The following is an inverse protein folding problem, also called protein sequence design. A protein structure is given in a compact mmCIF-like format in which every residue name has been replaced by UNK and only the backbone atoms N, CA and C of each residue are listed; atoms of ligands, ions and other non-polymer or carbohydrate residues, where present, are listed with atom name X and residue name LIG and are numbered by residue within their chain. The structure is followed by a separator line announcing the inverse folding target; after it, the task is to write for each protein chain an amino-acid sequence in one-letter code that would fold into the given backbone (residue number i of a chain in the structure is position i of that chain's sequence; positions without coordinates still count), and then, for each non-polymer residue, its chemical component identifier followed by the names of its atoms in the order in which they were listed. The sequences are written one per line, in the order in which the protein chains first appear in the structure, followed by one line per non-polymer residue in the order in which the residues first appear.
data_IF_929968064861
#
_entry.id   IF_929968064861
#
_cell.length_a   1.000
_cell.length_b   1.000
_cell.length_c   1.000
_cell.angle_alpha   90.00
_cell.angle_beta   90.00
_cell.angle_gamma   90.00
#
_symmetry.space_group_name_H-M   'P 1'
#
loop_
_entity.id
_entity.type
_entity.pdbx_description
1 polymer ?
#
# COMPACT_ATOMS: atom_id res chain seq x y z
N UNK A 1 -65.57 120.53 -26.94
CA UNK A 1 -66.56 119.96 -27.80
C UNK A 1 -65.84 118.84 -28.54
N UNK A 2 -66.09 117.69 -28.08
CA UNK A 2 -65.56 116.16 -28.15
C UNK A 2 -65.64 116.55 -30.11
N UNK A 3 -64.55 116.03 -30.62
CA UNK A 3 -64.25 116.16 -32.16
C UNK A 3 -65.23 114.69 -32.84
N UNK A 4 -65.78 114.19 -31.95
CA UNK A 4 -66.19 112.52 -32.49
C UNK A 4 -68.05 112.54 -32.55
N UNK A 5 -68.42 111.97 -32.84
CA UNK A 5 -70.32 111.59 -33.18
C UNK A 5 -70.51 110.76 -31.95
N UNK A 6 -69.92 110.00 -31.59
CA UNK A 6 -70.22 109.08 -29.98
C UNK A 6 -68.95 109.10 -29.10
N UNK A 7 -69.21 108.97 -27.88
CA UNK A 7 -68.72 108.36 -26.82
C UNK A 7 -68.81 106.96 -26.50
N UNK A 8 -67.77 106.46 -26.45
CA UNK A 8 -68.02 104.42 -26.14
C UNK A 8 -67.15 104.98 -24.82
N UNK A 9 -67.84 104.11 -23.79
CA UNK A 9 -67.22 104.12 -22.11
C UNK A 9 -66.71 102.98 -22.35
N UNK A 10 -65.35 102.78 -21.34
CA UNK A 10 -64.87 101.47 -21.38
C UNK A 10 -65.50 100.47 -20.46
N UNK A 11 -66.09 100.80 -19.51
CA UNK A 11 -66.93 100.10 -18.93
C UNK A 11 -68.18 98.98 -20.17
N UNK A 12 -68.24 99.79 -20.93
CA UNK A 12 -69.56 98.95 -22.04
C UNK A 12 -68.89 98.70 -23.30
N UNK A 13 -67.76 99.30 -23.17
CA UNK A 13 -66.91 98.58 -24.40
C UNK A 13 -66.60 97.31 -25.19
N UNK A 14 -66.67 95.99 -24.03
CA UNK A 14 -66.81 94.83 -24.45
C UNK A 14 -68.07 94.40 -24.83
N UNK A 15 -69.04 94.81 -24.11
CA UNK A 15 -70.49 94.31 -24.54
C UNK A 15 -70.86 95.09 -26.02
N UNK A 16 -70.60 96.33 -26.38
CA UNK A 16 -71.08 96.57 -27.48
C UNK A 16 -69.80 95.99 -28.72
N UNK A 17 -69.01 95.40 -28.62
CA UNK A 17 -67.79 94.77 -29.65
C UNK A 17 -68.40 93.05 -29.89
N UNK A 18 -69.16 92.58 -28.57
CA UNK A 18 -69.36 91.51 -28.27
C UNK A 18 -71.32 91.05 -28.89
N UNK A 19 -71.52 92.21 -28.79
CA UNK A 19 -73.78 92.19 -29.25
C UNK A 19 -73.65 92.96 -30.33
N UNK A 20 -73.93 91.72 -31.90
CA UNK A 20 -74.13 92.56 -33.35
C UNK A 20 -75.54 93.49 -33.19
N UNK A 21 -76.22 93.41 -32.23
CA UNK A 21 -77.59 94.28 -32.00
C UNK A 21 -76.79 95.47 -32.17
N UNK A 22 -75.63 95.52 -30.43
CA UNK A 22 -75.49 97.10 -30.25
C UNK A 22 -74.73 97.73 -31.25
N UNK A 23 -73.67 97.22 -31.68
CA UNK A 23 -72.99 97.61 -32.61
C UNK A 23 -74.12 97.74 -34.25
N UNK A 24 -74.88 97.39 -34.67
CA UNK A 24 -75.93 98.15 -35.40
C UNK A 24 -76.71 99.45 -34.86
N UNK A 25 -77.30 99.40 -33.98
CA UNK A 25 -77.65 100.88 -33.05
C UNK A 25 -76.89 101.66 -32.80
N UNK A 26 -75.62 101.71 -32.78
CA UNK A 26 -74.62 102.24 -32.52
C UNK A 26 -74.11 102.79 -33.89
N UNK A 27 -74.11 101.74 -34.89
CA UNK A 27 -74.17 102.83 -36.43
C UNK A 27 -75.39 103.28 -36.53
N UNK A 28 -76.48 102.71 -36.24
CA UNK A 28 -77.30 103.71 -36.54
C UNK A 28 -77.62 105.23 -36.09
N UNK A 29 -76.77 105.16 -34.59
CA UNK A 29 -77.13 106.64 -34.40
C UNK A 29 -76.22 107.44 -34.47
N UNK A 30 -75.00 106.59 -35.25
CA UNK A 30 -73.93 107.77 -35.84
C UNK A 30 -74.26 108.31 -36.81
N UNK A 31 -75.31 107.30 -37.71
CA UNK A 31 -75.55 108.03 -39.54
C UNK A 31 -76.44 108.76 -39.06
N UNK A 32 -77.38 109.18 -38.12
CA UNK A 32 -78.45 109.86 -37.50
C UNK A 32 -77.94 110.86 -37.54
N UNK A 33 -77.16 111.84 -36.28
CA UNK A 33 -76.11 112.59 -36.11
C UNK A 33 -75.17 112.80 -37.66
N UNK A 34 -75.13 112.35 -38.16
CA UNK A 34 -74.24 112.77 -38.88
C UNK A 34 -75.17 113.27 -40.26
N UNK A 35 -76.46 112.43 -40.39
CA UNK A 35 -77.36 113.46 -41.34
C UNK A 35 -78.04 114.45 -40.89
N UNK A 36 -78.05 113.87 -39.71
CA UNK A 36 -78.82 115.05 -38.92
C UNK A 36 -77.51 116.86 -39.33
N UNK A 37 -76.41 116.82 -38.76
CA UNK A 37 -75.78 117.71 -39.00
C UNK A 37 -75.22 117.99 -40.83
N UNK A 38 -75.73 117.20 -41.37
CA UNK A 38 -75.46 117.40 -42.47
C UNK A 38 -76.59 117.98 -43.20
N UNK A 39 -77.97 117.88 -42.84
CA UNK A 39 -78.94 118.76 -43.18
C UNK A 39 -79.31 120.22 -43.06
N UNK A 40 -78.25 120.56 -42.00
CA UNK A 40 -78.14 121.92 -41.80
C UNK A 40 -76.89 122.87 -42.31
N UNK A 41 -76.45 122.09 -42.97
CA UNK A 41 -75.24 122.59 -44.05
C UNK A 41 -75.97 123.46 -45.51
N UNK A 42 -75.43 124.70 -45.68
CA UNK A 42 -75.43 124.77 -47.11
C UNK A 42 -75.50 123.94 -48.23
N UNK A 43 -76.15 123.59 -49.31
CA UNK A 43 -75.50 122.40 -50.31
C UNK A 43 -75.78 123.49 -51.56
N UNK A 44 -75.40 124.77 -51.66
CA UNK A 44 -74.66 125.92 -52.67
C UNK A 44 -73.44 125.40 -52.66
N UNK A 45 -72.89 124.25 -53.56
CA UNK A 45 -71.78 123.85 -53.44
C UNK A 45 -70.49 125.09 -54.31
N UNK A 46 -71.06 125.92 -55.17
CA UNK A 46 -70.46 127.07 -55.80
C UNK A 46 -69.77 127.87 -54.50
N UNK A 47 -70.06 127.73 -53.12
CA UNK A 47 -69.44 128.05 -52.46
C UNK A 47 -68.34 127.71 -51.36
N UNK A 48 -66.98 127.71 -51.76
CA UNK A 48 -65.67 127.17 -51.29
C UNK A 48 -65.85 126.80 -49.78
N UNK A 49 -66.54 128.08 -49.06
CA UNK A 49 -67.24 127.50 -47.52
C UNK A 49 -68.01 126.28 -46.86
N UNK A 50 -69.25 126.46 -47.84
CA UNK A 50 -69.82 125.27 -48.19
C UNK A 50 -69.15 123.58 -48.23
N UNK A 51 -68.36 123.50 -49.16
CA UNK A 51 -67.70 122.73 -49.54
C UNK A 51 -67.11 121.98 -47.76
N UNK A 52 -65.90 123.26 -47.34
CA UNK A 52 -65.49 122.77 -46.54
C UNK A 52 -65.92 122.42 -45.52
N UNK A 53 -67.08 122.80 -45.34
CA UNK A 53 -68.16 122.35 -43.91
C UNK A 53 -68.16 120.83 -44.45
N UNK A 54 -69.25 120.62 -45.24
CA UNK A 54 -69.23 119.00 -45.89
C UNK A 54 -67.88 117.88 -45.66
N UNK A 55 -66.64 118.27 -46.16
CA UNK A 55 -65.54 117.65 -45.35
C UNK A 55 -65.22 117.82 -44.14
N UNK A 56 -65.37 119.03 -43.79
CA UNK A 56 -65.36 118.42 -41.85
C UNK A 56 -66.25 118.13 -41.86
N UNK A 57 -67.13 117.66 -41.88
CA UNK A 57 -68.29 116.64 -41.89
C UNK A 57 -67.42 115.26 -41.72
N UNK A 58 -67.33 115.15 -42.73
CA UNK A 58 -66.73 113.66 -43.03
C UNK A 58 -65.54 113.44 -42.77
N UNK A 59 -64.71 114.32 -42.50
CA UNK A 59 -63.32 114.30 -41.20
C UNK A 59 -63.80 114.14 -40.01
N UNK A 60 -64.69 114.25 -39.43
CA UNK A 60 -65.45 114.01 -37.98
C UNK A 60 -66.11 112.55 -38.05
N UNK A 61 -66.53 111.92 -39.08
CA UNK A 61 -67.20 110.90 -39.22
C UNK A 61 -65.62 109.80 -39.29
N UNK A 62 -64.40 109.91 -40.16
CA UNK A 62 -63.04 109.62 -40.25
C UNK A 62 -62.85 108.94 -38.82
N UNK A 63 -62.88 110.11 -37.65
CA UNK A 63 -62.23 110.44 -36.70
C UNK A 63 -63.48 109.48 -35.84
N UNK A 64 -64.27 109.45 -35.64
CA UNK A 64 -65.47 108.70 -34.73
C UNK A 64 -64.98 107.27 -35.39
N UNK A 65 -64.78 106.52 -36.81
CA UNK A 65 -64.25 105.37 -36.92
C UNK A 65 -63.30 105.02 -36.10
N UNK A 66 -61.83 105.89 -36.23
CA UNK A 66 -60.67 105.73 -35.49
C UNK A 66 -60.73 105.41 -34.30
N UNK A 67 -61.51 106.34 -33.45
CA UNK A 67 -62.04 105.98 -32.07
C UNK A 67 -62.50 104.93 -31.85
N UNK A 68 -63.33 104.40 -32.21
CA UNK A 68 -64.28 102.80 -32.65
C UNK A 68 -63.22 101.70 -32.58
N UNK A 69 -62.46 101.94 -33.50
CA UNK A 69 -61.55 100.82 -33.74
C UNK A 69 -60.09 100.74 -32.53
N UNK A 70 -60.01 101.98 -31.67
CA UNK A 70 -58.71 102.34 -30.94
C UNK A 70 -59.36 101.88 -29.50
N UNK A 71 -60.69 102.15 -29.40
CA UNK A 71 -61.77 101.40 -28.54
C UNK A 71 -62.11 99.73 -28.38
N UNK A 72 -62.00 99.16 -29.55
CA UNK A 72 -61.98 97.31 -30.05
C UNK A 72 -60.71 97.29 -29.55
N UNK A 73 -59.86 97.90 -29.57
CA UNK A 73 -58.53 97.70 -30.15
C UNK A 73 -58.10 97.24 -27.98
N UNK A 74 -58.10 98.48 -27.30
CA UNK A 74 -58.09 98.41 -25.95
C UNK A 74 -58.89 97.11 -25.43
N UNK A 75 -60.37 97.49 -25.55
CA UNK A 75 -60.86 95.73 -25.11
C UNK A 75 -59.80 94.53 -25.52
N UNK A 76 -59.38 93.97 -26.67
CA UNK A 76 -58.65 93.00 -26.99
C UNK A 76 -57.85 93.27 -26.27
N UNK A 77 -57.19 93.66 -26.15
CA UNK A 77 -56.12 94.07 -25.00
C UNK A 77 -56.05 93.02 -23.77
N UNK A 78 -57.01 94.18 -23.03
CA UNK A 78 -57.42 93.86 -21.87
C UNK A 78 -57.70 92.29 -21.59
N UNK A 79 -58.58 91.80 -22.74
CA UNK A 79 -58.87 90.05 -22.66
C UNK A 79 -57.71 88.95 -22.90
N UNK A 80 -56.81 89.54 -23.49
CA UNK A 80 -55.14 89.26 -23.75
C UNK A 80 -54.56 88.95 -23.00
N UNK A 81 -54.85 89.78 -21.70
CA UNK A 81 -54.30 89.62 -20.45
C UNK A 81 -54.15 89.01 -19.59
N UNK A 82 -55.89 88.87 -19.18
CA UNK A 82 -56.64 87.94 -18.53
C UNK A 82 -56.35 86.08 -18.90
N UNK A 83 -55.89 85.70 -19.76
CA UNK A 83 -55.51 84.47 -19.80
C UNK A 83 -53.78 84.11 -19.15
N UNK A 84 -53.27 85.53 -19.71
CA UNK A 84 -51.51 85.33 -19.12
C UNK A 84 -51.71 85.28 -17.73
N UNK A 85 -52.89 85.90 -17.00
CA UNK A 85 -52.48 86.37 -15.80
C UNK A 85 -53.40 84.84 -14.87
N UNK A 86 -54.10 84.20 -15.86
CA UNK A 86 -54.35 83.09 -15.26
C UNK A 86 -53.40 82.03 -15.44
N UNK A 87 -52.90 81.95 -16.12
CA UNK A 87 -51.64 80.54 -17.07
C UNK A 87 -50.21 81.21 -15.62
N UNK A 88 -50.14 82.21 -15.29
CA UNK A 88 -49.26 82.90 -14.42
C UNK A 88 -49.64 81.70 -13.15
N UNK A 89 -50.95 82.64 -12.40
CA UNK A 89 -51.48 81.61 -11.30
C UNK A 89 -51.77 80.24 -11.29
N UNK A 90 -51.69 79.65 -12.00
CA UNK A 90 -51.59 77.96 -12.70
C UNK A 90 -50.21 77.83 -12.32
N UNK A 91 -49.46 78.19 -12.77
CA UNK A 91 -48.04 77.74 -12.83
C UNK A 91 -47.39 77.80 -11.20
N UNK A 92 -48.09 79.29 -10.71
CA UNK A 92 -47.57 79.70 -9.13
C UNK A 92 -48.53 78.40 -8.40
N UNK A 93 -49.49 78.24 -8.75
CA UNK A 93 -50.54 76.94 -7.61
C UNK A 93 -50.17 75.32 -7.74
N UNK A 94 -49.21 75.70 -9.00
CA UNK A 94 -48.37 73.70 -9.23
C UNK A 94 -47.15 73.94 -8.36
N UNK A 95 -46.71 74.90 -8.43
CA UNK A 95 -44.92 74.96 -7.84
C UNK A 95 -45.08 74.94 -6.89
N UNK A 96 -45.94 75.77 -6.37
CA UNK A 96 -46.12 75.63 -4.47
C UNK A 96 -47.13 74.54 -3.92
N UNK A 97 -47.96 74.04 -4.86
CA UNK A 97 -48.37 72.78 -4.03
C UNK A 97 -47.55 71.68 -4.76
N UNK A 98 -46.44 71.66 -5.18
CA UNK A 98 -45.40 70.22 -5.69
C UNK A 98 -44.43 70.86 -4.11
N UNK A 99 -43.90 71.92 -4.51
CA UNK A 99 -43.31 72.25 -2.89
C UNK A 99 -43.64 71.48 -1.56
N UNK A 100 -45.14 72.23 -1.57
CA UNK A 100 -45.65 71.37 0.18
C UNK A 100 -45.81 70.17 0.34
N UNK A 101 -45.79 69.72 -1.19
CA UNK A 101 -45.97 68.18 -0.57
C UNK A 101 -44.70 67.47 -0.90
N UNK A 102 -43.40 68.03 -1.17
CA UNK A 102 -42.57 67.58 -0.86
C UNK A 102 -41.89 68.15 0.84
N UNK A 103 -42.10 69.09 0.82
CA UNK A 103 -42.32 69.17 2.31
C UNK A 103 -42.66 68.54 3.21
N UNK A 104 -43.73 68.06 2.73
CA UNK A 104 -44.85 67.26 3.82
C UNK A 104 -44.43 65.84 4.26
N UNK A 105 -43.86 65.53 2.95
CA UNK A 105 -43.36 64.22 2.76
C UNK A 105 -41.75 63.55 3.23
N UNK A 106 -41.17 65.02 3.05
CA UNK A 106 -39.78 64.77 3.49
C UNK A 106 -39.61 63.59 5.00
N UNK A 107 -40.35 64.56 5.89
CA UNK A 107 -39.64 63.51 7.29
C UNK A 107 -40.38 62.02 7.21
N UNK A 108 -40.85 61.63 6.43
CA UNK A 108 -41.26 60.30 6.27
C UNK A 108 -40.05 59.58 5.06
N UNK A 109 -40.06 60.69 4.37
CA UNK A 109 -38.36 59.78 3.26
C UNK A 109 -37.25 60.06 4.58
N UNK A 110 -37.23 61.01 5.02
CA UNK A 110 -35.82 61.02 6.25
C UNK A 110 -35.86 59.59 6.90
N UNK A 111 -37.01 59.00 7.28
CA UNK A 111 -37.17 58.62 8.33
C UNK A 111 -37.27 56.60 7.66
N UNK A 112 -37.82 56.73 6.13
CA UNK A 112 -37.57 55.32 5.37
C UNK A 112 -36.04 55.30 5.26
N UNK A 113 -35.55 56.79 4.49
CA UNK A 113 -34.37 56.33 4.18
C UNK A 113 -33.17 55.78 6.02
N UNK A 114 -33.17 56.70 7.40
CA UNK A 114 -32.79 56.08 8.14
C UNK A 114 -33.07 54.55 8.71
N UNK A 115 -34.03 54.39 8.53
CA UNK A 115 -34.85 52.92 8.69
C UNK A 115 -33.73 52.03 7.94
N UNK A 116 -34.10 52.04 6.72
CA UNK A 116 -33.22 51.43 5.48
C UNK A 116 -31.78 51.10 6.16
N UNK A 117 -31.15 52.51 6.29
CA UNK A 117 -29.47 52.06 7.03
C UNK A 117 -29.75 51.12 8.21
N UNK A 118 -30.35 51.85 9.38
CA UNK A 118 -30.59 50.78 10.03
C UNK A 118 -30.62 49.39 9.90
N UNK A 119 -31.43 48.66 9.19
CA UNK A 119 -31.72 47.61 8.76
C UNK A 119 -30.32 46.80 8.09
N UNK A 120 -29.78 48.06 6.95
CA UNK A 120 -28.60 47.65 6.69
C UNK A 120 -27.47 47.16 7.66
N UNK A 121 -27.20 48.16 8.50
CA UNK A 121 -26.23 48.00 9.80
C UNK A 121 -26.24 46.59 10.28
N UNK A 122 -27.67 46.43 10.87
CA UNK A 122 -27.90 45.38 11.60
C UNK A 122 -27.72 44.10 10.71
N UNK A 123 -28.12 43.44 9.66
CA UNK A 123 -27.67 42.59 8.89
C UNK A 123 -26.27 42.44 8.46
N UNK A 124 -25.55 43.91 8.25
CA UNK A 124 -24.01 43.55 8.30
C UNK A 124 -23.55 42.92 9.70
N UNK A 125 -24.02 43.63 10.99
CA UNK A 125 -23.35 43.17 12.05
C UNK A 125 -23.87 42.05 12.48
N UNK A 126 -24.50 41.05 12.06
CA UNK A 126 -25.16 39.75 11.92
C UNK A 126 -24.44 39.30 11.03
N UNK A 127 -23.74 39.42 9.52
CA UNK A 127 -23.10 38.82 8.48
C UNK A 127 -21.53 39.02 9.59
N UNK A 128 -20.81 40.23 10.33
CA UNK A 128 -19.56 40.01 10.88
C UNK A 128 -19.43 39.10 11.82
N UNK A 129 -20.81 38.74 13.09
CA UNK A 129 -20.58 37.79 13.98
C UNK A 129 -20.74 36.33 13.51
N UNK A 130 -21.78 35.95 12.08
CA UNK A 130 -21.27 34.57 11.31
C UNK A 130 -19.68 34.16 10.89
N UNK A 131 -19.35 35.47 10.57
CA UNK A 131 -18.46 35.41 9.85
C UNK A 131 -16.49 35.15 10.51
N UNK A 132 -16.98 35.96 11.96
CA UNK A 132 -15.82 35.62 12.72
C UNK A 132 -16.48 34.63 14.04
N UNK A 133 -17.33 33.74 14.06
CA UNK A 133 -17.46 32.34 14.51
C UNK A 133 -17.07 31.40 13.32
N UNK A 134 -17.27 31.45 11.86
CA UNK A 134 -16.61 30.65 11.06
C UNK A 134 -15.17 30.54 10.99
N UNK A 135 -14.56 32.20 10.96
CA UNK A 135 -13.30 32.19 11.39
C UNK A 135 -12.59 31.30 12.55
N UNK A 136 -13.36 31.80 13.56
CA UNK A 136 -12.87 30.93 14.55
C UNK A 136 -12.93 29.48 15.23
N UNK A 137 -13.90 28.74 14.09
CA UNK A 137 -13.84 27.25 13.81
C UNK A 137 -12.82 27.35 12.87
N UNK A 138 -12.71 27.74 11.88
CA UNK A 138 -11.17 27.36 11.02
C UNK A 138 -10.06 27.50 11.65
N UNK A 139 -9.40 28.88 12.73
CA UNK A 139 -8.70 28.32 13.28
C UNK A 139 -8.56 27.14 14.36
N UNK A 140 -9.37 27.18 14.73
CA UNK A 140 -9.52 25.74 15.84
C UNK A 140 -9.62 24.25 15.02
N UNK A 141 -9.94 23.95 13.87
CA UNK A 141 -9.57 23.21 12.83
C UNK A 141 -7.86 23.24 12.36
N UNK A 142 -7.37 24.25 12.42
CA UNK A 142 -6.49 24.65 11.34
C UNK A 142 -5.02 23.79 12.62
N UNK A 143 -5.39 24.26 14.24
CA UNK A 143 -4.39 23.93 15.24
C UNK A 143 -4.79 22.48 15.87
N UNK A 144 -5.78 22.27 15.29
CA UNK A 144 -5.86 20.39 15.47
C UNK A 144 -5.16 20.07 14.15
N UNK A 145 -5.51 20.11 13.17
CA UNK A 145 -4.22 19.14 12.16
C UNK A 145 -3.06 19.76 12.66
N UNK A 146 -2.80 20.77 13.15
CA UNK A 146 -1.18 20.70 12.91
C UNK A 146 -0.64 19.89 14.16
N UNK A 147 -1.59 19.51 15.13
CA UNK A 147 -0.79 19.17 16.48
C UNK A 147 -1.13 17.18 15.80
N UNK A 148 -1.87 17.03 15.33
CA UNK A 148 -2.27 15.65 14.44
C UNK A 148 -1.14 15.58 13.65
N UNK A 149 -0.30 16.23 12.94
CA UNK A 149 0.37 16.19 12.09
C UNK A 149 1.74 15.63 12.72
N UNK A 150 2.10 16.98 14.14
CA UNK A 150 3.21 16.41 14.95
C UNK A 150 3.00 15.24 15.75
N UNK A 151 1.71 15.22 16.63
CA UNK A 151 1.71 13.24 16.87
C UNK A 151 2.02 12.15 15.55
N UNK A 152 1.90 12.25 14.66
CA UNK A 152 2.33 11.25 13.67
C UNK A 152 3.73 11.38 13.36
N UNK A 153 4.72 12.93 13.30
CA UNK A 153 5.95 12.90 13.30
C UNK A 153 6.80 12.28 14.42
N UNK A 154 5.74 12.68 15.72
CA UNK A 154 6.57 11.72 17.03
C UNK A 154 6.70 10.32 16.81
N UNK A 155 5.31 10.09 16.46
CA UNK A 155 5.01 8.34 16.42
C UNK A 155 6.04 7.59 14.91
N UNK A 156 6.07 8.47 13.77
CA UNK A 156 6.63 8.43 13.28
C UNK A 156 8.17 8.29 13.42
N UNK A 157 9.42 9.05 14.34
CA UNK A 157 10.43 9.04 15.02
C UNK A 157 10.47 7.86 16.13
N UNK A 158 9.65 7.59 16.80
CA UNK A 158 9.88 6.85 17.65
C UNK A 158 9.30 5.58 17.35
N UNK A 159 8.94 4.89 16.51
CA UNK A 159 9.05 3.82 15.52
C UNK A 159 10.27 3.99 15.30
N UNK A 160 11.01 4.50 14.51
CA UNK A 160 12.17 4.58 13.63
C UNK A 160 13.36 4.66 15.03
N UNK A 161 13.12 4.58 16.03
CA UNK A 161 14.02 4.65 17.36
C UNK A 161 13.90 3.26 18.04
N UNK A 162 12.66 3.20 17.76
CA UNK A 162 12.28 1.47 18.49
C UNK A 162 12.48 0.34 17.50
N UNK A 163 11.96 0.39 16.02
CA UNK A 163 13.03 -0.47 15.55
C UNK A 163 14.62 -0.69 14.89
N UNK A 164 15.69 0.71 15.27
CA UNK A 164 16.87 0.68 15.06
C UNK A 164 17.03 -0.05 16.65
N UNK A 165 16.42 0.41 17.73
CA UNK A 165 16.65 -0.58 18.63
C UNK A 165 16.61 -1.96 18.62
N UNK A 166 15.40 -2.61 18.06
CA UNK A 166 15.13 -4.02 18.19
C UNK A 166 16.42 -4.66 16.84
N UNK A 167 16.48 -3.80 16.40
CA UNK A 167 17.29 -4.49 14.92
C UNK A 167 18.91 -4.43 15.68
N UNK A 168 19.10 -3.38 16.48
CA UNK A 168 20.22 -3.49 17.34
C UNK A 168 20.27 -5.02 18.00
N UNK A 169 18.97 -5.18 18.63
CA UNK A 169 18.82 -6.47 19.95
C UNK A 169 19.16 -7.68 19.13
N UNK A 170 18.26 -7.58 18.24
CA UNK A 170 18.50 -8.50 17.02
C UNK A 170 19.91 -8.79 16.38
N UNK A 171 20.79 -8.40 15.97
CA UNK A 171 21.81 -8.17 15.58
C UNK A 171 22.68 -8.48 16.66
N UNK A 172 23.06 -8.35 17.81
CA UNK A 172 23.97 -8.34 19.40
C UNK A 172 23.13 -9.72 18.97
N UNK A 173 21.85 -10.17 18.90
CA UNK A 173 21.49 -11.75 19.90
C UNK A 173 22.10 -12.37 18.96
N UNK A 174 22.40 -12.44 17.33
CA UNK A 174 22.29 -13.24 16.54
C UNK A 174 24.07 -13.15 16.49
N UNK A 175 24.88 -12.21 16.71
CA UNK A 175 26.72 -12.41 16.76
C UNK A 175 26.43 -12.82 18.12
N UNK A 176 25.71 -13.05 19.37
CA UNK A 176 26.13 -13.67 20.35
C UNK A 176 25.84 -15.16 20.34
N UNK A 177 24.93 -15.60 19.41
CA UNK A 177 24.45 -17.00 18.75
C UNK A 177 25.80 -17.35 18.05
N UNK A 178 26.22 -16.54 17.05
CA UNK A 178 27.45 -17.19 16.07
C UNK A 178 28.75 -17.36 16.83
N UNK A 179 29.12 -16.36 17.91
CA UNK A 179 30.16 -16.52 19.26
C UNK A 179 29.33 -17.55 19.51
N UNK A 180 28.33 -18.00 20.48
CA UNK A 180 28.17 -19.74 20.76
C UNK A 180 28.78 -20.70 19.62
N UNK A 181 28.25 -20.78 18.89
CA UNK A 181 28.09 -21.53 17.67
C UNK A 181 29.63 -21.82 17.23
N UNK A 182 30.01 -20.80 17.21
CA UNK A 182 32.06 -21.15 16.90
C UNK A 182 32.54 -21.48 17.91
N UNK A 183 32.16 -20.94 19.71
CA UNK A 183 32.68 -22.21 20.79
C UNK A 183 32.20 -23.35 20.42
N UNK A 184 31.20 -24.26 20.34
CA UNK A 184 30.92 -25.01 20.68
C UNK A 184 31.51 -25.85 19.12
N UNK A 185 31.79 -25.40 17.65
CA UNK A 185 32.75 -25.93 16.67
C UNK A 185 33.86 -26.19 17.12
N UNK A 186 34.65 -25.14 17.83
CA UNK A 186 35.56 -25.19 18.38
C UNK A 186 35.84 -26.51 19.68
N UNK A 187 35.23 -26.47 20.53
CA UNK A 187 35.16 -27.21 20.98
C UNK A 187 34.78 -28.83 20.89
N UNK A 188 33.47 -28.64 19.66
CA UNK A 188 33.69 -29.82 19.33
C UNK A 188 34.61 -31.01 18.29
N UNK A 189 35.19 -30.18 17.42
CA UNK A 189 36.46 -30.28 16.86
C UNK A 189 37.30 -30.40 17.81
N UNK A 190 37.90 -29.89 18.86
CA UNK A 190 38.50 -30.61 19.99
C UNK A 190 38.26 -31.69 20.32
N UNK A 191 37.23 -32.07 20.72
CA UNK A 191 36.83 -33.36 21.00
C UNK A 191 36.90 -34.43 19.91
N UNK A 192 36.53 -34.15 18.97
CA UNK A 192 36.93 -35.16 17.95
C UNK A 192 38.42 -34.73 17.89
N UNK A 193 39.15 -34.07 17.54
CA UNK A 193 40.82 -34.34 18.27
C UNK A 193 41.00 -34.97 18.79
N UNK A 194 40.59 -35.58 20.44
CA UNK A 194 40.57 -35.68 21.18
C UNK A 194 40.45 -37.13 21.28
N UNK A 195 39.15 -37.89 20.64
CA UNK A 195 39.04 -39.06 20.11
C UNK A 195 39.51 -39.65 19.56
N UNK A 196 39.89 -39.13 18.12
CA UNK A 196 40.54 -39.47 17.19
C UNK A 196 42.49 -39.68 18.08
N UNK A 197 42.68 -39.31 18.50
CA UNK A 197 44.21 -39.16 19.27
C UNK A 197 44.00 -40.33 20.38
N UNK A 198 42.73 -40.54 21.03
CA UNK A 198 42.49 -41.41 21.83
C UNK A 198 42.48 -43.01 21.17
N UNK A 199 41.69 -43.05 20.11
CA UNK A 199 41.23 -43.68 19.23
C UNK A 199 43.01 -44.44 18.71
N UNK A 200 43.55 -43.57 18.27
CA UNK A 200 45.19 -43.94 17.42
C UNK A 200 45.41 -44.51 18.60
N UNK A 201 46.24 -43.93 19.88
CA UNK A 201 46.76 -44.89 20.55
C UNK A 201 45.94 -46.07 20.76
N UNK A 202 44.63 -46.12 21.37
CA UNK A 202 43.73 -47.58 21.13
C UNK A 202 44.67 -48.29 20.06
N UNK A 203 44.02 -47.80 18.86
CA UNK A 203 44.73 -48.67 17.67
C UNK A 203 46.17 -49.36 17.80
N UNK A 204 47.26 -48.14 18.20
CA UNK A 204 48.15 -48.74 18.41
C UNK A 204 48.74 -49.72 19.65
N UNK A 205 48.20 -49.35 20.61
CA UNK A 205 48.14 -50.24 21.82
C UNK A 205 47.61 -51.80 21.68
N UNK A 206 46.49 -51.86 20.79
CA UNK A 206 45.65 -52.91 19.91
C UNK A 206 46.80 -53.83 19.15
N UNK A 207 47.38 -52.91 18.18
CA UNK A 207 48.46 -53.36 17.22
C UNK A 207 49.55 -54.26 17.70
N UNK A 208 49.92 -53.42 18.70
CA UNK A 208 51.29 -53.94 19.70
C UNK A 208 50.90 -55.10 20.28
N UNK A 209 49.53 -55.15 21.28
CA UNK A 209 48.97 -56.36 21.56
C UNK A 209 48.58 -57.88 20.77
N UNK A 210 48.22 -57.70 19.55
CA UNK A 210 48.13 -58.58 18.56
C UNK A 210 49.27 -58.50 17.73
N UNK A 211 50.65 -57.94 17.85
CA UNK A 211 51.93 -58.44 17.63
C UNK A 211 52.82 -59.55 18.64
N UNK A 212 52.52 -58.87 19.97
CA UNK A 212 52.51 -59.55 21.08
C UNK A 212 52.05 -61.06 21.00
N UNK A 213 51.24 -61.58 20.85
CA UNK A 213 49.59 -62.56 21.15
C UNK A 213 50.48 -63.29 19.74
N UNK A 214 50.87 -62.74 18.60
CA UNK A 214 51.54 -63.44 17.24
C UNK A 214 52.33 -63.79 17.15
N UNK A 215 53.52 -62.87 18.05
CA UNK A 215 54.38 -63.69 18.86
C UNK A 215 54.15 -64.79 19.91
N UNK A 216 53.66 -64.80 20.60
CA UNK A 216 53.63 -65.65 21.52
C UNK A 216 53.12 -66.84 21.11
N UNK A 217 51.79 -66.49 20.28
CA UNK A 217 51.58 -68.27 19.30
C UNK A 217 52.99 -68.64 18.52
N UNK A 218 53.50 -68.05 17.49
CA UNK A 218 54.45 -68.51 17.38
C UNK A 218 55.86 -69.19 18.39
N UNK A 219 55.96 -68.97 18.93
CA UNK A 219 56.68 -69.20 20.17
C UNK A 219 56.31 -70.22 21.35
N UNK A 220 54.86 -70.90 21.23
CA UNK A 220 53.92 -71.95 21.44
C UNK A 220 54.12 -73.14 20.68
N UNK A 221 53.96 -72.47 19.53
CA UNK A 221 53.68 -73.74 18.56
C UNK A 221 55.66 -74.35 18.01
N UNK A 222 56.10 -73.05 18.45
CA UNK A 222 57.95 -73.88 18.26
C UNK A 222 58.22 -74.99 19.63
N UNK A 223 57.35 -74.42 20.37
CA UNK A 223 57.49 -75.38 21.37
C UNK A 223 56.89 -76.38 21.68
N UNK A 224 55.86 -76.63 21.27
CA UNK A 224 54.54 -77.58 21.04
C UNK A 224 55.41 -78.98 19.90
N UNK A 225 55.92 -78.41 18.72
CA UNK A 225 56.59 -79.18 17.72
C UNK A 225 58.07 -79.60 18.48
N UNK A 226 58.21 -79.27 19.11
CA UNK A 226 60.24 -79.86 20.30
C UNK A 226 59.45 -80.80 20.89
N UNK A 227 58.12 -80.78 21.59
CA UNK A 227 57.45 -81.33 22.40
C UNK A 227 57.47 -82.71 21.52
N UNK A 228 56.51 -82.67 20.56
CA UNK A 228 56.02 -83.74 19.67
C UNK A 228 57.23 -84.47 19.48
N UNK A 229 58.30 -83.65 18.58
CA UNK A 229 59.59 -84.25 18.08
C UNK A 229 60.43 -85.75 19.45
N UNK A 230 60.01 -85.26 20.54
CA UNK A 230 60.33 -86.05 21.80
C UNK A 230 59.83 -87.09 22.08
N UNK A 231 58.53 -86.84 21.65
CA UNK A 231 57.64 -87.97 22.24
C UNK A 231 57.76 -89.14 20.56
N UNK A 232 57.64 -89.00 19.87
CA UNK A 232 58.11 -89.51 18.76
C UNK A 232 59.24 -90.50 19.31
N UNK A 233 60.53 -89.88 19.11
CA UNK A 233 61.54 -90.68 19.53
C UNK A 233 61.41 -91.67 20.64
N UNK A 234 60.47 -91.18 22.00
CA UNK A 234 60.21 -92.54 23.17
C UNK A 234 59.86 -93.62 22.17
N UNK A 235 58.04 -93.72 21.73
CA UNK A 235 57.51 -94.13 20.70
C UNK A 235 58.18 -95.49 20.36
N UNK A 236 59.62 -95.19 19.35
CA UNK A 236 60.27 -96.03 18.45
C UNK A 236 60.83 -96.49 19.85
N UNK A 237 62.03 -96.09 20.55
CA UNK A 237 62.21 -97.40 21.32
C UNK A 237 61.80 -98.25 22.36
N UNK A 238 60.29 -98.30 22.19
CA UNK A 238 59.93 -99.46 23.24
C UNK A 238 59.31 -100.37 21.90
N UNK A 239 59.02 -100.32 20.74
CA UNK A 239 58.64 -101.30 19.73
C UNK A 239 60.29 -101.93 19.82
N UNK A 240 61.12 -101.23 19.68
CA UNK A 240 62.57 -102.21 19.19
C UNK A 240 62.39 -103.05 20.35
N UNK A 241 62.01 -103.12 21.65
CA UNK A 241 62.34 -103.84 22.48
C UNK A 241 61.54 -105.53 22.52
N UNK A 242 60.33 -104.97 22.07
CA UNK A 242 59.34 -105.89 22.64
C UNK A 242 59.32 -107.43 20.84
N UNK A 243 60.21 -106.69 20.10
CA UNK A 243 60.23 -107.75 18.98
C UNK A 243 61.58 -108.22 19.16
N UNK A 244 62.86 -108.18 19.98
CA UNK A 244 63.78 -108.99 20.43
C UNK A 244 63.77 -109.83 21.25
N UNK A 245 62.61 -109.97 21.96
CA UNK A 245 62.44 -110.85 23.04
C UNK A 245 61.31 -111.99 22.87
N UNK A 246 60.21 -112.08 21.76
CA UNK A 246 59.89 -112.76 21.01
C UNK A 246 60.37 -113.70 20.02
N UNK A 247 61.75 -113.27 19.14
CA UNK A 247 62.46 -114.20 18.50
C UNK A 247 63.54 -115.18 19.51
N UNK A 248 63.63 -115.00 20.51
CA UNK A 248 64.73 -115.41 21.60
C UNK A 248 64.25 -116.61 22.01
N UNK A 249 62.43 -117.01 22.24
CA UNK A 249 62.25 -118.24 22.58
C UNK A 249 61.53 -119.03 21.42
N UNK A 250 61.29 -118.56 20.59
CA UNK A 250 61.05 -119.27 19.60
C UNK A 250 62.13 -120.70 18.67
N UNK A 251 63.41 -119.88 19.02
CA UNK A 251 64.64 -120.85 18.62
C UNK A 251 65.35 -122.35 19.34
N UNK A 252 65.01 -121.96 20.51
CA UNK A 252 65.64 -122.90 21.40
C UNK A 252 64.45 -124.21 21.57
N UNK A 253 62.98 -123.76 21.10
CA UNK A 253 62.09 -125.00 21.02
C UNK A 253 62.13 -125.78 19.83
N UNK A 254 62.56 -125.54 18.71
CA UNK A 254 62.73 -126.56 17.68
C UNK A 254 64.39 -127.56 18.03
N UNK A 255 64.98 -127.22 18.55
CA UNK A 255 65.90 -127.98 18.58
C UNK A 255 66.16 -129.33 19.43
N UNK A 256 65.21 -128.91 20.45
CA UNK A 256 65.13 -130.06 21.28
C UNK A 256 64.21 -131.83 20.48
N UNK A 257 62.95 -131.47 19.93
CA UNK A 257 62.37 -131.85 19.70
C UNK A 257 62.86 -132.94 18.37
N UNK A 258 63.97 -132.97 17.31
CA UNK A 258 64.45 -133.35 16.70
C UNK A 258 65.99 -134.06 16.76
N UNK A 259 66.13 -134.38 18.10
CA UNK A 259 66.77 -135.09 18.95
C UNK A 259 66.50 -136.72 19.15
N UNK A 260 65.65 -136.23 19.47
CA UNK A 260 64.65 -137.59 20.06
C UNK A 260 64.08 -138.32 19.46
N UNK A 261 63.47 -137.95 17.76
CA UNK A 261 63.35 -138.65 16.45
C UNK A 261 64.10 -139.95 16.22
N UNK A 262 65.15 -139.07 15.73
CA UNK A 262 66.01 -139.86 15.44
C UNK A 262 66.79 -141.11 16.48
N UNK A 263 66.74 -141.11 17.57
CA UNK A 263 67.17 -142.33 18.35
C UNK A 263 66.27 -143.12 18.40
N UNK A 264 65.11 -142.78 18.41
CA UNK A 264 63.86 -144.14 18.57
C UNK A 264 63.63 -144.97 17.24
N UNK A 265 64.16 -144.43 16.19
CA UNK A 265 64.16 -144.98 15.02
C UNK A 265 65.37 -145.90 14.55
N UNK A 266 66.76 -145.74 15.07
CA UNK A 266 67.39 -146.34 14.67
C UNK A 266 67.43 -147.40 15.87
N UNK A 267 67.12 -147.53 16.79
CA UNK A 267 66.96 -148.51 17.83
C UNK A 267 65.86 -149.48 17.39
N UNK A 268 64.79 -149.28 17.11
CA UNK A 268 64.05 -150.04 15.97
C UNK A 268 64.67 -150.82 15.36
N UNK A 269 65.27 -150.07 14.53
CA UNK A 269 65.71 -150.99 12.90
C UNK A 269 67.13 -152.05 13.24
N UNK A 270 67.41 -152.05 14.74
CA UNK A 270 68.91 -152.82 15.08
C UNK A 270 68.08 -153.77 16.05
N UNK A 271 66.78 -153.77 16.28
CA UNK A 271 66.39 -154.75 17.06
C UNK A 271 65.14 -155.72 15.69
N UNK A 272 64.85 -155.44 14.90
CA UNK A 272 64.54 -156.26 13.65
C UNK A 272 65.62 -157.04 13.10
N UNK A 273 66.65 -156.27 12.96
CA UNK A 273 68.16 -157.18 12.55
C UNK A 273 68.20 -158.17 13.28
N UNK A 274 68.31 -158.00 14.82
CA UNK A 274 68.52 -159.27 15.96
C UNK A 274 67.56 -160.45 15.24
N UNK A 275 66.35 -159.57 15.40
CA UNK A 275 65.09 -160.94 15.35
C UNK A 275 65.03 -161.62 13.83
N UNK A 276 66.35 -161.03 12.77
CA UNK A 276 66.24 -162.18 11.48
C UNK A 276 67.31 -163.28 11.59
N UNK A 277 67.80 -162.99 13.27
CA UNK A 277 69.04 -164.00 13.11
C UNK A 277 70.58 -164.03 13.43
N UNK A 278 70.37 -162.33 13.42
CA UNK A 278 71.59 -161.90 13.31
C UNK A 278 72.18 -161.09 14.73
N UNK A 279 73.51 -162.11 15.03
CA UNK A 279 74.17 -161.32 16.48
C UNK A 279 74.32 -159.94 16.33
N UNK A 280 73.70 -159.45 18.02
CA UNK A 280 73.95 -158.00 18.17
C UNK A 280 74.71 -157.16 18.17
N UNK A 281 76.05 -157.97 18.22
CA UNK A 281 77.41 -157.23 17.73
C UNK A 281 77.57 -156.52 16.21
N UNK A 282 76.43 -157.37 15.49
CA UNK A 282 76.55 -157.78 13.66
C UNK A 282 75.70 -156.70 13.69
N UNK A 283 74.70 -156.60 14.26
CA UNK A 283 73.30 -155.77 13.65
C UNK A 283 73.83 -154.53 13.96
N UNK A 284 74.04 -153.74 15.35
CA UNK A 284 74.82 -152.64 15.90
C UNK A 284 75.55 -152.07 14.84
N UNK A 285 76.65 -152.64 14.13
CA UNK A 285 77.92 -152.27 13.38
C UNK A 285 77.21 -152.19 11.19
N UNK A 286 76.26 -152.98 11.58
CA UNK A 286 75.24 -152.52 10.08
C UNK A 286 74.54 -151.50 10.60
N UNK A 287 73.81 -150.94 11.36
CA UNK A 287 72.74 -149.79 11.66
C UNK A 287 73.68 -148.86 11.73
N UNK A 288 74.89 -148.53 12.18
CA UNK A 288 76.16 -147.44 12.47
C UNK A 288 76.40 -146.40 11.22
N UNK A 289 76.97 -148.21 10.42
CA UNK A 289 77.58 -147.71 8.83
C UNK A 289 76.87 -147.73 8.12
N UNK A 290 74.93 -147.61 8.13
CA UNK A 290 74.32 -146.95 7.70
C UNK A 290 73.58 -146.01 8.11
N UNK A 291 73.72 -145.38 9.38
CA UNK A 291 73.15 -143.68 9.72
C UNK A 291 74.18 -142.99 9.60
N UNK A 292 75.61 -143.37 9.36
CA UNK A 292 76.50 -142.99 8.57
C UNK A 292 77.02 -142.69 6.97
N UNK A 293 76.10 -143.50 6.58
CA UNK A 293 76.10 -143.22 4.73
C UNK A 293 77.28 -144.33 3.72
N UNK A 294 78.09 -145.24 4.78
CA UNK A 294 79.04 -145.73 4.60
C UNK A 294 78.66 -147.03 4.37
N UNK A 295 77.37 -147.61 3.49
CA UNK A 295 76.91 -148.75 2.71
C UNK A 295 76.17 -148.01 1.42
N UNK A 296 76.94 -147.81 0.52
CA UNK A 296 76.13 -147.30 -1.00
C UNK A 296 74.88 -147.97 -1.21
N UNK A 297 74.03 -147.39 -1.45
CA UNK A 297 72.16 -147.43 -2.33
C UNK A 297 71.30 -148.13 -0.56
N UNK A 298 72.09 -147.89 0.39
CA UNK A 298 70.50 -148.20 1.69
C UNK A 298 70.78 -146.94 2.46
N UNK A 299 69.88 -146.07 2.98
CA UNK A 299 69.78 -145.09 3.79
C UNK A 299 68.88 -145.71 5.61
N UNK A 300 68.69 -145.29 6.25
CA UNK A 300 67.90 -144.98 7.01
C UNK A 300 66.99 -143.34 7.03
N UNK A 301 66.03 -143.66 6.90
CA UNK A 301 64.50 -142.67 6.75
C UNK A 301 64.25 -142.50 8.35
N UNK A 302 64.04 -141.34 9.13
CA UNK A 302 63.93 -140.49 10.06
C UNK A 302 62.46 -140.06 10.13
#
# INVERSE_FOLDING_TARGET
MANELVIIEPATALNLFTAPDKVQVLLSGIKDKAYAEQSELDTDLSKAKNRDAIKSLAYKVTQTKTYIDKAGKAVVDELKELPKKVDASRKQFRDELDALSDEIRKPVTEWEDAEKARVAAEELARQIERDHDEALQMNELYDLRKAEEERKRIEHENEIKRQASEQARIEAEQKARREIEEAARKEAEARQAAERAEREKQEAIERAQREAKEAQECAERDKQAAVEAERRKSEEAEKARLAEIERQKQEESNRQADTLHRSAVNNQAMQDLITAGIPEKYAKTCVIAIAKGSVTNIKITY
#
